data_IF_848874915255
#
_entry.id   IF_848874915255
#
_cell.length_a   1.000
_cell.length_b   1.000
_cell.length_c   1.000
_cell.angle_alpha   90.00
_cell.angle_beta   90.00
_cell.angle_gamma   90.00
#
_symmetry.space_group_name_H-M   'P 1'
#
loop_
_entity.id
_entity.type
_entity.pdbx_description
1 polymer ?
#
# COMPACT_ATOMS: atom_id res chain seq x y z
N UNK A 1 7.47 17.80 -3.94
CA UNK A 1 6.46 17.50 -3.28
C UNK A 1 6.45 16.34 -2.46
N UNK A 2 6.12 16.77 -1.02
CA UNK A 2 5.43 15.37 -0.04
C UNK A 2 3.86 14.89 -0.62
N UNK A 3 3.92 13.51 -0.90
CA UNK A 3 3.01 12.84 -1.30
C UNK A 3 2.26 11.96 -0.44
N UNK A 4 1.11 13.20 0.03
CA UNK A 4 -0.09 12.75 0.89
C UNK A 4 -0.85 12.50 -0.20
N UNK A 5 -1.60 11.63 0.23
CA UNK A 5 -3.52 11.41 -0.23
C UNK A 5 -4.28 12.40 -0.20
N UNK A 6 -4.75 13.14 -0.88
CA UNK A 6 -5.95 13.82 -1.13
C UNK A 6 -7.55 13.36 -0.50
N UNK A 7 -7.87 13.73 -0.13
CA UNK A 7 -9.41 13.62 -0.01
C UNK A 7 -10.17 12.87 -0.84
N UNK A 8 -9.85 13.22 -1.93
CA UNK A 8 -11.11 12.51 -3.26
C UNK A 8 -9.80 10.96 -3.45
N UNK A 9 -8.89 11.17 -2.90
CA UNK A 9 -7.87 9.52 -3.35
C UNK A 9 -8.68 8.75 -2.31
N UNK A 10 -8.62 9.88 -0.94
CA UNK A 10 -9.05 8.49 0.40
C UNK A 10 -10.41 8.11 -0.09
N UNK A 11 -11.15 8.78 -0.01
CA UNK A 11 -12.65 8.52 -0.66
C UNK A 11 -12.77 7.75 -1.65
N UNK A 12 -12.51 7.70 -2.73
CA UNK A 12 -12.34 6.03 -3.56
C UNK A 12 -11.52 5.13 -3.11
N UNK A 13 -10.74 5.08 -2.25
CA UNK A 13 -10.32 4.10 -1.51
C UNK A 13 -11.06 3.32 -0.87
N UNK A 14 -11.45 4.54 0.40
CA UNK A 14 -13.03 3.79 0.72
C UNK A 14 -13.68 3.02 0.29
N UNK A 15 -14.21 3.57 -0.82
CA UNK A 15 -15.16 2.82 -1.71
C UNK A 15 -14.68 1.63 -1.63
N UNK A 16 -13.55 1.34 -2.35
CA UNK A 16 -13.12 -0.06 -3.06
C UNK A 16 -12.90 -0.94 -1.61
N UNK A 17 -12.41 -0.39 -0.62
CA UNK A 17 -12.61 -0.99 0.76
C UNK A 17 -13.68 -1.94 0.96
N UNK A 18 -14.73 -1.09 1.07
CA UNK A 18 -16.06 -0.73 1.63
C UNK A 18 -16.73 -0.33 2.37
N UNK A 19 -18.13 -0.30 2.92
CA UNK A 19 -18.62 0.99 3.49
C UNK A 19 -18.67 1.00 4.96
N UNK A 20 -18.86 2.73 4.80
CA UNK A 20 -18.54 2.80 6.26
C UNK A 20 -16.79 3.95 6.70
N UNK A 21 -16.76 4.61 7.54
CA UNK A 21 -15.66 5.67 7.70
C UNK A 21 -14.28 4.48 7.54
N UNK A 22 -13.46 5.23 6.81
CA UNK A 22 -11.76 4.62 7.01
C UNK A 22 -11.02 6.40 8.06
N UNK A 23 -10.28 5.54 8.93
CA UNK A 23 -9.16 6.62 9.54
C UNK A 23 -7.85 6.32 9.04
N UNK A 24 -6.93 7.32 8.16
CA UNK A 24 -5.71 6.88 7.59
C UNK A 24 -4.91 7.35 8.34
N UNK A 25 -4.08 6.88 8.81
CA UNK A 25 -2.71 7.23 9.70
C UNK A 25 -1.43 6.99 8.78
N UNK A 26 -0.61 7.77 9.10
CA UNK A 26 0.86 7.08 8.53
C UNK A 26 1.05 6.27 9.35
N UNK A 27 1.80 5.41 8.86
CA UNK A 27 2.69 4.23 9.48
C UNK A 27 4.17 4.64 9.21
N UNK A 28 4.71 4.26 8.14
CA UNK A 28 5.84 4.58 7.61
C UNK A 28 5.86 5.41 6.05
N UNK A 29 6.74 6.24 5.74
CA UNK A 29 7.08 7.14 4.96
C UNK A 29 8.79 6.74 4.38
N UNK A 30 9.34 6.42 3.41
CA UNK A 30 10.93 6.72 2.69
C UNK A 30 11.01 8.21 3.12
N UNK A 31 10.64 9.06 2.67
CA UNK A 31 10.98 10.39 3.14
C UNK A 31 11.24 10.72 4.42
N UNK A 32 10.27 9.91 5.66
CA UNK A 32 10.59 10.14 6.72
C UNK A 32 11.26 9.30 7.13
N UNK A 33 11.56 8.12 7.21
CA UNK A 33 11.63 6.58 7.95
C UNK A 33 12.78 5.94 7.44
N UNK A 34 13.54 6.49 6.38
CA UNK A 34 14.38 5.81 5.48
C UNK A 34 14.29 4.56 4.55
N UNK A 35 14.74 4.53 3.31
CA UNK A 35 14.38 2.90 2.81
C UNK A 35 14.62 1.12 3.07
N UNK A 36 14.83 1.58 4.54
CA UNK A 36 15.07 0.20 5.21
C UNK A 36 13.82 -0.81 5.52
N UNK A 37 14.23 -1.79 5.15
CA UNK A 37 13.14 -2.96 5.03
C UNK A 37 12.78 -3.02 6.52
N UNK A 38 13.96 -3.28 7.92
CA UNK A 38 13.68 -3.41 9.09
C UNK A 38 13.07 -2.12 9.74
N UNK A 39 12.44 -0.64 8.92
CA UNK A 39 12.05 0.66 9.35
C UNK A 39 10.41 -0.44 9.31
N UNK A 40 10.24 -0.84 8.04
CA UNK A 40 9.24 -0.67 7.69
C UNK A 40 8.61 -2.23 8.33
N UNK A 41 8.92 -2.93 8.59
CA UNK A 41 8.48 -4.08 9.34
C UNK A 41 8.33 -3.58 11.14
N UNK A 42 9.15 -2.46 11.76
CA UNK A 42 9.01 -2.18 12.61
C UNK A 42 7.81 -1.30 12.88
N UNK A 43 7.41 -0.12 11.65
CA UNK A 43 5.51 0.30 11.82
C UNK A 43 4.76 -0.37 11.48
N UNK A 44 5.03 -0.95 10.45
CA UNK A 44 3.56 -2.08 9.98
C UNK A 44 3.22 -3.06 9.91
N UNK A 45 4.38 -3.62 10.98
CA UNK A 45 3.98 -5.54 11.36
C UNK A 45 2.50 -5.34 12.10
N UNK A 46 1.81 -6.10 12.53
CA UNK A 46 1.09 -6.24 13.43
C UNK A 46 -0.32 -5.16 13.58
N UNK A 47 -0.41 -4.43 12.43
CA UNK A 47 -1.11 -2.75 12.59
C UNK A 47 -2.38 -3.20 11.90
N UNK A 48 -2.77 -4.28 11.45
CA UNK A 48 -3.58 -4.53 10.48
C UNK A 48 -4.22 -4.31 9.45
N UNK A 49 -4.98 -3.77 9.25
CA UNK A 49 -4.86 -3.63 7.57
C UNK A 49 -4.23 -2.49 6.78
N UNK A 50 -3.68 -2.60 5.60
CA UNK A 50 -2.75 -1.59 5.28
C UNK A 50 -3.06 -0.81 3.84
N UNK A 51 -3.00 0.48 3.72
CA UNK A 51 -2.94 0.89 2.41
C UNK A 51 -1.29 0.96 1.98
N UNK A 52 -0.64 1.07 1.16
CA UNK A 52 0.53 1.30 0.47
C UNK A 52 0.36 2.46 -0.43
N UNK A 53 1.13 3.59 -0.89
CA UNK A 53 1.22 4.44 -1.87
C UNK A 53 2.50 4.37 -2.70
N UNK A 54 2.05 4.73 -3.96
CA UNK A 54 3.45 5.27 -4.67
C UNK A 54 2.46 6.08 -5.61
N UNK A 55 3.87 7.47 -5.44
CA UNK A 55 4.02 8.32 -6.19
C UNK A 55 5.36 8.49 -7.20
N UNK A 56 4.97 8.71 -8.27
CA UNK A 56 6.28 8.43 -9.60
C UNK A 56 6.18 9.96 -9.64
N UNK A 57 7.61 10.48 -10.43
CA UNK A 57 7.88 12.10 -10.68
C UNK A 57 7.25 12.16 -12.28
N UNK A 58 6.43 11.17 -12.48
CA UNK A 58 5.19 11.43 -13.96
C UNK A 58 3.97 11.36 -13.20
N UNK A 59 3.72 11.96 -12.16
CA UNK A 59 2.63 12.11 -11.52
C UNK A 59 1.36 11.14 -11.52
N UNK A 60 1.93 9.93 -11.67
CA UNK A 60 1.34 8.89 -11.48
C UNK A 60 1.30 8.44 -10.13
N UNK A 61 -0.40 8.01 -9.60
CA UNK A 61 -0.08 7.36 -8.09
C UNK A 61 -1.19 6.05 -8.25
N UNK A 62 -0.52 5.53 -7.67
CA UNK A 62 -0.28 3.64 -7.51
C UNK A 62 0.14 3.33 -6.34
N UNK A 63 -0.69 1.50 -6.06
CA UNK A 63 -0.81 0.99 -4.83
C UNK A 63 -1.73 0.21 -4.91
N UNK A 64 -1.69 -0.71 -3.70
CA UNK A 64 -2.15 -2.07 -2.48
C UNK A 64 -2.93 -1.70 -1.92
N UNK A 65 -4.02 -2.60 -1.53
CA UNK A 65 -4.72 -2.67 -0.02
C UNK A 65 -4.61 -4.18 0.43
N UNK A 66 -4.07 -4.45 1.55
CA UNK A 66 -4.01 -5.42 1.98
C UNK A 66 -5.17 -5.57 3.49
N UNK A 67 -5.88 -6.39 3.95
CA UNK A 67 -6.75 -6.46 4.70
C UNK A 67 -6.42 -7.52 6.09
N UNK A 68 -5.29 -8.13 5.91
CA UNK A 68 -4.48 -9.10 6.40
C UNK A 68 -3.30 -7.85 7.06
N UNK A 69 -2.86 -8.68 8.04
CA UNK A 69 -1.88 -7.39 8.76
C UNK A 69 -0.55 -7.98 8.48
N UNK A 70 0.69 -6.90 7.89
CA UNK A 70 1.86 -8.03 8.27
C UNK A 70 2.79 -8.31 9.47
N UNK A 71 3.55 -9.40 9.07
CA UNK A 71 4.26 -10.25 10.34
C UNK A 71 5.52 -10.57 9.42
N UNK A 72 6.76 -10.47 10.65
CA UNK A 72 8.53 -10.18 10.27
C UNK A 72 8.40 -11.92 10.27
N UNK A 73 7.82 -13.00 10.54
CA UNK A 73 8.05 -14.08 10.31
C UNK A 73 8.32 -14.75 9.40
N UNK A 74 9.55 -15.89 9.62
CA UNK A 74 9.73 -16.84 8.26
C UNK A 74 8.97 -16.48 6.47
N UNK A 75 9.74 -16.48 6.09
CA UNK A 75 9.21 -16.23 4.48
C UNK A 75 8.23 -16.83 4.19
N UNK A 76 7.23 -16.04 4.24
CA UNK A 76 5.77 -16.95 3.64
C UNK A 76 4.82 -16.07 2.81
N UNK A 77 4.05 -16.90 2.55
CA UNK A 77 2.56 -15.96 1.78
C UNK A 77 1.73 -15.69 2.32
N UNK A 78 0.93 -14.90 3.00
CA UNK A 78 -0.45 -14.90 4.17
C UNK A 78 -1.41 -14.41 2.68
N UNK A 79 -2.71 -15.55 3.03
CA UNK A 79 -3.52 -15.15 2.46
C UNK A 79 -4.31 -14.21 2.35
N UNK A 80 -4.80 -13.65 1.41
CA UNK A 80 -5.76 -12.14 1.82
C UNK A 80 -6.36 -12.23 0.49
N UNK A 81 -7.87 -12.33 0.71
CA UNK A 81 -8.94 -12.35 -0.61
C UNK A 81 -9.75 -11.28 -0.58
N UNK A 82 -9.51 -10.09 0.19
CA UNK A 82 -9.79 -8.79 -0.16
C UNK A 82 -8.51 -7.91 -0.56
N UNK A 83 -7.26 -8.29 -0.44
CA UNK A 83 -6.51 -7.54 -1.77
C UNK A 83 -6.83 -7.22 -2.83
N UNK A 84 -6.52 -5.88 -3.18
CA UNK A 84 -6.31 -5.52 -4.55
C UNK A 84 -5.07 -4.24 -4.79
N UNK A 85 -5.17 -4.63 -5.89
CA UNK A 85 -3.97 -2.91 -6.66
C UNK A 85 -5.17 -2.13 -6.96
N UNK A 86 -4.41 -1.02 -7.46
CA UNK A 86 -5.11 0.04 -7.67
C UNK A 86 -4.43 1.21 -8.83
N UNK A 87 -4.44 2.26 -9.29
CA UNK A 87 -4.08 2.94 -9.29
C UNK A 87 -5.11 4.28 -9.46
N UNK A 88 -4.65 5.45 -9.08
CA UNK A 88 -5.40 6.64 -8.75
C UNK A 88 -5.10 7.30 -10.37
N UNK A 89 -4.22 7.63 -10.42
CA UNK A 89 -3.59 8.85 -11.58
C UNK A 89 -2.13 7.80 -12.37
N UNK A 90 -2.71 8.13 -13.90
CA UNK A 90 -1.66 7.83 -14.47
C UNK A 90 -0.90 9.09 -15.91
N UNK A 91 0.22 9.43 -15.45
CA UNK A 91 1.02 10.63 -16.36
C UNK A 91 0.22 11.76 -15.49
N UNK A 92 -0.17 11.91 -14.51
CA UNK A 92 -0.82 13.12 -14.23
C UNK A 92 -2.44 13.27 -14.22
N UNK A 93 -3.02 12.01 -15.03
CA UNK A 93 -4.28 12.12 -15.35
C UNK A 93 -4.86 10.91 -14.32
N UNK A 94 -6.11 11.73 -13.77
CA UNK A 94 -7.30 10.67 -12.64
C UNK A 94 -7.58 9.83 -13.71
N UNK A 95 -7.66 8.45 -13.25
CA UNK A 95 -7.80 7.13 -13.93
C UNK A 95 -8.29 6.27 -12.54
N UNK A 96 -8.71 6.36 -11.56
CA UNK A 96 -9.23 5.33 -10.86
C UNK A 96 -9.53 4.06 -10.90
N UNK A 97 -8.47 3.56 -11.19
CA UNK A 97 -8.84 1.99 -11.45
C UNK A 97 -8.64 1.01 -10.02
N UNK A 98 -9.10 -0.12 -9.98
CA UNK A 98 -8.93 -1.25 -8.80
C UNK A 98 -8.37 -2.52 -9.62
N UNK A 99 -8.04 -2.99 -9.27
CA UNK A 99 -6.97 -4.70 -10.09
C UNK A 99 -7.55 -5.93 -8.64
N UNK A 100 -8.39 -6.66 -8.40
CA UNK A 100 -8.12 -7.60 -7.52
C UNK A 100 -7.44 -8.64 -7.75
N UNK A 101 -6.91 -9.26 -6.68
CA UNK A 101 -5.94 -10.39 -7.37
C UNK A 101 -6.64 -11.48 -7.65
N UNK A 102 -5.68 -12.51 -8.64
CA UNK A 102 -5.75 -12.92 -9.13
C UNK A 102 -5.82 -14.94 -8.72
N UNK A 103 -5.00 -14.79 -7.41
CA UNK A 103 -4.37 -15.70 -6.52
C UNK A 103 -4.80 -15.26 -4.87
N UNK A 104 -5.49 -15.49 -4.45
CA UNK A 104 -5.42 -15.13 -2.94
C UNK A 104 -4.57 -15.88 -2.64
N UNK A 105 -3.74 -16.85 -2.44
CA UNK A 105 -2.48 -17.28 -1.75
C UNK A 105 -1.59 -16.90 -1.98
N UNK A 106 -1.25 -15.76 -2.11
CA UNK A 106 -0.16 -14.78 -2.40
C UNK A 106 -0.36 -13.52 -2.48
N UNK A 107 -1.33 -12.97 -1.69
CA UNK A 107 -2.09 -11.52 -1.70
C UNK A 107 -1.38 -10.80 -0.56
N UNK A 108 -0.60 -11.52 0.30
CA UNK A 108 0.61 -10.80 0.51
C UNK A 108 1.66 -11.22 0.91
N UNK A 109 3.35 -11.23 0.35
CA UNK A 109 4.21 -11.81 0.64
C UNK A 109 5.11 -11.23 1.99
N UNK A 110 5.30 -12.05 2.61
CA UNK A 110 6.20 -11.32 4.01
C UNK A 110 7.72 -12.42 3.44
N UNK A 111 8.74 -11.83 3.77
CA UNK A 111 10.26 -12.17 3.98
C UNK A 111 11.29 -10.79 4.70
N UNK A 112 12.03 -11.57 5.81
CA UNK A 112 12.73 -10.11 6.60
C UNK A 112 13.65 -8.95 6.07
N UNK A 113 13.77 -9.53 4.68
CA UNK A 113 14.77 -8.81 3.68
C UNK A 113 13.81 -8.55 2.46
N UNK A 114 12.10 -8.72 2.65
CA UNK A 114 11.75 -8.37 1.40
C UNK A 114 11.10 -6.97 1.50
N UNK A 115 11.10 -5.96 0.95
CA UNK A 115 10.78 -5.17 0.47
C UNK A 115 9.06 -4.58 -0.28
N UNK A 116 8.77 -3.76 0.49
CA UNK A 116 7.27 -3.00 -0.16
C UNK A 116 8.28 -2.40 -1.67
N UNK A 117 8.99 -3.12 -2.65
CA UNK A 117 10.15 -1.68 -3.48
C UNK A 117 9.08 -0.79 -4.28
N UNK A 118 8.20 -0.06 -3.25
CA UNK A 118 7.70 1.03 -3.38
C UNK A 118 9.19 2.64 -3.75
N UNK A 119 9.17 2.21 -4.95
CA UNK A 119 10.61 2.85 -5.54
C UNK A 119 10.00 4.68 -5.57
N UNK A 120 11.29 5.25 -4.88
CA UNK A 120 11.19 6.81 -5.66
C UNK A 120 12.85 6.60 -6.58
N UNK A 121 12.33 6.84 -7.58
CA UNK A 121 13.72 7.03 -8.35
C UNK A 121 14.17 8.19 -8.07
N UNK A 122 15.79 8.67 -7.84
CA UNK A 122 15.64 10.39 -7.37
C UNK A 122 15.18 11.05 -8.36
#
# INVERSE_FOLDING_TARGET
MTGQLRDSDKSQIESWIGQGPKNFSLLYSISNDGCFAQKFHEKCDHQGSTITVIYNNHGSVFGGYTSASWAASISGSTRDDKAFLFQLKFSGTDTRRQFPISDAAFGIYSHPNFRTDIWRGC
#
